data_IF_650602110519
#
_entry.id   IF_650602110519
#
_cell.length_a   1.000
_cell.length_b   1.000
_cell.length_c   1.000
_cell.angle_alpha   90.00
_cell.angle_beta   90.00
_cell.angle_gamma   90.00
#
_symmetry.space_group_name_H-M   'P 1'
#
loop_
_entity.id
_entity.type
_entity.pdbx_description
1 polymer ?
#
# COMPACT_ATOMS: atom_id res chain seq x y z
N UNK A 1 -3.70 17.18 8.86
CA UNK A 1 -5.28 16.05 8.76
C UNK A 1 -4.71 15.28 7.32
N UNK A 2 -5.02 13.81 7.34
CA UNK A 2 -4.68 13.26 6.08
C UNK A 2 -5.09 11.75 6.54
N UNK A 3 -6.29 11.31 6.94
CA UNK A 3 -7.02 9.95 6.88
C UNK A 3 -7.05 9.82 5.29
N UNK A 4 -6.92 9.06 4.75
CA UNK A 4 -7.46 8.18 3.71
C UNK A 4 -8.32 7.17 3.75
N UNK A 5 -9.41 7.87 3.09
CA UNK A 5 -11.31 7.13 3.16
C UNK A 5 -11.12 6.22 1.89
N UNK A 6 -11.28 5.02 2.06
CA UNK A 6 -11.96 4.37 0.97
C UNK A 6 -13.28 4.87 0.11
N UNK A 7 -13.30 5.52 -1.22
CA UNK A 7 -14.14 6.45 -1.68
C UNK A 7 -15.20 5.09 -2.63
N UNK A 8 -15.01 4.38 -2.47
CA UNK A 8 -15.69 3.38 -3.56
C UNK A 8 -16.47 2.34 -2.39
N UNK A 9 -16.46 2.86 -0.78
CA UNK A 9 -17.29 2.26 0.09
C UNK A 9 -18.82 2.83 -0.16
N UNK A 10 -19.63 2.36 0.33
CA UNK A 10 -21.59 2.67 0.05
C UNK A 10 -21.30 3.78 1.22
N UNK A 11 -22.40 4.92 0.52
CA UNK A 11 -22.10 6.12 1.17
C UNK A 11 -22.80 5.70 2.52
N UNK A 12 -22.03 6.31 3.84
CA UNK A 12 -22.92 6.08 5.04
C UNK A 12 -22.25 4.93 5.30
N UNK A 13 -20.64 3.94 4.73
CA UNK A 13 -20.10 2.91 5.68
C UNK A 13 -18.96 3.91 6.73
N UNK A 14 -19.87 3.40 7.82
CA UNK A 14 -18.34 3.53 8.98
C UNK A 14 -17.66 3.21 9.11
N UNK A 15 -16.81 4.66 9.44
CA UNK A 15 -15.02 4.72 9.06
C UNK A 15 -14.56 3.88 10.01
N UNK A 16 -13.47 2.07 9.57
CA UNK A 16 -12.86 1.47 10.33
C UNK A 16 -10.99 1.68 10.05
N UNK A 17 -10.25 1.37 10.34
CA UNK A 17 -9.40 0.61 10.30
C UNK A 17 -8.93 0.26 9.35
N UNK A 18 -9.87 -0.56 8.71
CA UNK A 18 -10.06 -1.38 7.80
C UNK A 18 -10.28 -0.57 6.46
N UNK A 19 -11.21 0.23 6.59
CA UNK A 19 -11.34 1.67 5.35
C UNK A 19 -10.86 2.94 5.42
N UNK A 20 -10.22 3.10 6.51
CA UNK A 20 -9.31 4.30 6.89
C UNK A 20 -7.92 4.24 7.33
N UNK A 21 -7.41 5.10 6.80
CA UNK A 21 -5.74 4.97 6.54
C UNK A 21 -4.86 6.25 7.32
N UNK A 22 -4.68 6.08 8.58
CA UNK A 22 -3.59 7.36 8.82
C UNK A 22 -2.42 7.01 8.30
N UNK A 23 -1.85 6.48 7.51
CA UNK A 23 -0.19 6.16 7.43
C UNK A 23 -0.65 5.40 5.97
N UNK A 24 0.98 5.96 5.37
CA UNK A 24 1.69 5.57 4.36
C UNK A 24 2.73 4.96 4.78
N UNK A 25 3.10 4.15 4.13
CA UNK A 25 4.37 3.36 4.30
C UNK A 25 4.99 2.88 2.84
N UNK A 26 6.31 3.64 2.30
CA UNK A 26 7.36 3.47 1.72
C UNK A 26 7.93 2.18 1.44
N UNK A 27 7.29 1.10 0.46
CA UNK A 27 7.97 0.27 0.29
C UNK A 27 9.23 0.60 -0.83
N UNK A 28 10.59 -0.30 -0.98
CA UNK A 28 11.53 -0.14 -1.25
C UNK A 28 11.91 -1.51 -1.63
N UNK A 29 12.55 -1.87 -2.94
CA UNK A 29 12.34 -3.60 -3.21
C UNK A 29 13.98 -3.14 -3.91
N UNK A 30 14.78 -4.36 -3.68
CA UNK A 30 16.12 -4.24 -4.06
C UNK A 30 15.85 -4.61 -5.67
N UNK A 31 15.29 -4.66 -6.73
CA UNK A 31 14.60 -4.37 -7.74
C UNK A 31 14.59 -2.87 -8.65
N UNK A 32 14.95 -2.10 -7.44
CA UNK A 32 14.85 -0.64 -7.42
C UNK A 32 13.71 0.01 -7.92
N UNK A 33 12.32 -1.04 -7.21
CA UNK A 33 10.85 -0.46 -7.41
C UNK A 33 11.23 0.37 -6.07
N UNK A 34 10.17 1.69 -6.43
CA UNK A 34 9.89 2.62 -4.98
C UNK A 34 8.66 2.86 -4.96
N UNK A 35 7.88 1.98 -3.75
CA UNK A 35 6.31 2.40 -3.75
C UNK A 35 6.05 2.80 -2.72
N UNK A 36 4.89 4.14 -2.63
CA UNK A 36 4.33 4.49 -1.23
C UNK A 36 3.01 4.34 -1.77
N UNK A 37 2.29 3.17 -0.11
CA UNK A 37 1.41 2.60 -0.66
C UNK A 37 0.67 3.13 0.99
N UNK A 38 -0.49 3.45 0.44
CA UNK A 38 -1.58 3.87 2.04
C UNK A 38 -1.40 2.48 2.90
N UNK A 39 -2.13 2.33 4.07
CA UNK A 39 -2.67 0.68 4.67
C UNK A 39 -3.85 0.26 4.05
N UNK A 40 -4.56 1.09 3.43
CA UNK A 40 -6.01 0.81 2.75
C UNK A 40 -5.78 -0.04 1.54
N UNK A 41 -4.54 -0.22 0.93
CA UNK A 41 -4.30 -0.73 0.03
C UNK A 41 -4.88 -2.88 -0.14
N UNK A 42 -4.47 -3.16 0.93
CA UNK A 42 -5.03 -4.52 1.10
C UNK A 42 -6.70 -4.23 0.46
N UNK A 43 -7.27 -3.17 1.87
CA UNK A 43 -8.90 -3.20 1.45
C UNK A 43 -9.13 -2.94 0.18
N UNK A 44 -8.71 -2.40 -0.79
CA UNK A 44 -8.89 -2.15 -2.58
C UNK A 44 -8.80 -3.84 -2.99
N UNK A 45 -7.63 -4.67 -2.96
CA UNK A 45 -7.54 -5.83 -3.29
C UNK A 45 -8.29 -6.66 -2.72
N UNK A 46 -8.44 -6.82 -1.87
CA UNK A 46 -9.83 -7.61 -0.85
C UNK A 46 -10.97 -7.75 -1.02
N UNK A 47 -11.51 -6.33 -1.14
CA UNK A 47 -12.72 -5.69 -1.09
C UNK A 47 -13.14 -5.83 -2.74
N UNK A 48 -12.55 -4.70 -2.63
CA UNK A 48 -12.64 -4.19 -4.43
C UNK A 48 -11.90 -4.69 -5.80
N UNK A 49 -11.24 -5.94 -5.46
CA UNK A 49 -10.43 -6.78 -6.49
C UNK A 49 -9.74 -5.75 -7.20
N UNK A 50 -9.23 -4.82 -6.75
CA UNK A 50 -8.52 -3.63 -7.55
C UNK A 50 -7.21 -4.82 -8.04
N UNK A 51 -6.94 -4.89 -9.54
CA UNK A 51 -5.98 -5.04 -10.28
C UNK A 51 -4.53 -3.72 -9.76
N UNK A 52 -3.77 -4.46 -9.25
CA UNK A 52 -2.56 -3.55 -8.96
C UNK A 52 -1.54 -3.07 -10.01
N UNK A 53 -0.89 -1.90 -10.65
CA UNK A 53 0.31 -2.71 -11.77
C UNK A 53 0.76 -3.29 -11.77
N UNK A 54 1.48 -4.65 -12.90
CA UNK A 54 2.22 -5.43 -12.93
C UNK A 54 3.62 -5.24 -12.22
N UNK A 55 4.14 -4.53 -12.62
CA UNK A 55 5.34 -4.20 -12.20
C UNK A 55 5.18 -3.91 -10.74
N UNK A 56 4.22 -3.67 -9.80
CA UNK A 56 4.21 -3.75 -8.15
C UNK A 56 4.06 -5.11 -7.68
N UNK A 57 3.10 -5.80 -8.76
CA UNK A 57 2.68 -6.76 -8.13
C UNK A 57 4.00 -7.62 -8.33
N UNK A 58 5.05 -7.84 -9.38
CA UNK A 58 6.34 -8.58 -9.48
C UNK A 58 7.29 -8.17 -8.17
N UNK A 59 7.32 -6.50 -8.29
CA UNK A 59 8.20 -6.48 -7.04
C UNK A 59 7.83 -6.99 -5.54
N UNK A 60 6.31 -7.12 -5.15
CA UNK A 60 6.03 -7.38 -3.85
C UNK A 60 6.05 -9.17 -4.25
N UNK A 61 5.89 -9.67 -4.94
CA UNK A 61 5.78 -11.11 -5.28
C UNK A 61 7.57 -11.59 -5.14
N UNK A 62 8.46 -10.82 -5.58
CA UNK A 62 9.88 -10.93 -5.32
C UNK A 62 10.08 -11.28 -3.63
N UNK A 63 10.02 -10.57 -2.96
CA UNK A 63 9.92 -10.56 -1.91
C UNK A 63 11.25 -9.96 -1.28
N UNK A 64 12.29 -9.04 -1.83
CA UNK A 64 13.62 -8.59 -2.01
C UNK A 64 13.28 -7.04 -1.53
N UNK A 65 13.17 -6.95 -0.18
CA UNK A 65 13.07 -5.28 0.68
C UNK A 65 14.22 -4.97 0.54
N UNK A 66 14.80 -3.50 0.16
CA UNK A 66 15.54 -2.83 0.40
C UNK A 66 15.92 -1.81 1.92
N UNK A 67 16.29 -2.78 2.89
CA UNK A 67 16.02 -2.33 4.08
C UNK A 67 17.05 -0.58 4.09
N UNK A 68 17.83 -0.74 3.55
CA UNK A 68 19.09 0.22 3.73
C UNK A 68 18.49 1.77 3.03
N UNK A 69 18.28 1.46 1.52
CA UNK A 69 17.54 2.46 0.83
C UNK A 69 16.01 3.13 1.54
N UNK A 70 15.56 2.18 2.23
CA UNK A 70 14.58 2.60 3.21
C UNK A 70 14.26 4.06 3.54
N UNK A 71 15.93 4.79 4.30
CA UNK A 71 15.32 5.68 4.98
C UNK A 71 16.55 6.33 3.73
N UNK A 72 16.51 6.44 2.77
CA UNK A 72 17.00 7.54 1.33
C UNK A 72 15.67 8.08 0.90
N UNK A 73 15.62 9.58 0.70
CA UNK A 73 14.34 10.19 0.26
C UNK A 73 14.35 9.36 -1.70
N UNK A 74 14.08 8.70 -1.40
CA UNK A 74 13.77 8.20 -3.46
C UNK A 74 12.50 8.21 -3.71
N UNK A 75 12.49 8.76 -5.33
CA UNK A 75 11.46 9.11 -5.71
C UNK A 75 10.31 7.61 -5.48
N UNK A 76 9.42 7.76 -4.85
CA UNK A 76 8.39 6.58 -4.33
C UNK A 76 7.27 6.88 -5.37
N UNK A 77 6.48 6.04 -6.27
CA UNK A 77 5.65 5.76 -7.06
C UNK A 77 4.78 5.75 -6.07
N UNK A 78 3.17 6.55 -6.25
CA UNK A 78 2.34 6.79 -5.62
C UNK A 78 1.08 5.60 -6.01
N UNK A 79 0.87 4.69 -5.23
CA UNK A 79 0.13 3.22 -5.52
C UNK A 79 -0.84 3.23 -4.76
N UNK A 80 -1.88 2.71 -4.77
CA UNK A 80 -3.20 2.44 -4.01
C UNK A 80 -3.77 3.80 -3.69
N UNK A 81 -3.92 5.17 -3.90
CA UNK A 81 -4.70 6.32 -4.26
C UNK A 81 -5.81 5.80 -5.35
N UNK A 82 -6.46 5.11 -4.89
CA UNK A 82 -7.74 4.83 -6.10
C UNK A 82 -8.44 6.40 -5.94
N UNK A 83 -8.52 7.23 -6.94
CA UNK A 83 -9.54 8.20 -7.28
C UNK A 83 -10.42 7.94 -8.29
N UNK A 84 -11.69 7.70 -8.62
CA UNK A 84 -11.99 7.65 -9.70
C UNK A 84 -12.48 5.70 -10.39
N UNK A 85 -11.72 5.64 -11.77
CA UNK A 85 -11.96 4.50 -11.99
C UNK A 85 -10.49 3.78 -11.89
N UNK A 86 -10.60 2.68 -11.65
CA UNK A 86 -9.63 1.58 -11.25
C UNK A 86 -9.95 0.17 -11.91
N UNK A 87 -8.44 -0.46 -12.46
CA UNK A 87 -8.70 -1.88 -13.53
C UNK A 87 -8.81 -2.90 -11.93
N UNK A 88 -9.94 -3.86 -12.44
CA UNK A 88 -10.22 -4.70 -12.03
C UNK A 88 -10.13 -6.55 -12.13
N UNK A 89 -9.29 -7.16 -11.42
CA UNK A 89 -8.69 -8.37 -12.33
C UNK A 89 -8.37 -9.08 -10.63
N UNK A 90 -7.31 -10.28 -11.35
CA UNK A 90 -6.88 -10.91 -10.69
C UNK A 90 -5.38 -11.11 -9.67
N UNK A 91 -5.41 -11.12 -8.78
CA UNK A 91 -3.46 -11.29 -8.35
C UNK A 91 -3.72 -12.56 -7.64
N UNK A 92 -2.17 -12.77 -7.66
CA UNK A 92 -2.10 -13.94 -6.74
C UNK A 92 -2.45 -14.11 -5.74
N UNK A 93 -2.86 -15.24 -5.27
CA UNK A 93 -3.25 -15.88 -3.91
C UNK A 93 -2.73 -15.48 -2.75
N UNK A 94 -1.04 -15.49 -2.94
CA UNK A 94 -0.04 -15.47 -1.90
C UNK A 94 0.27 -13.83 -2.22
N UNK A 95 -0.17 -12.95 -2.97
CA UNK A 95 -0.09 -10.96 -2.93
C UNK A 95 -0.37 -10.60 -1.76
N UNK A 96 -0.95 -10.59 -0.97
CA UNK A 96 -2.15 -10.27 -0.29
C UNK A 96 -1.27 -10.36 0.85
N UNK A 97 -0.36 -11.61 1.56
CA UNK A 97 0.29 -11.77 1.74
C UNK A 97 1.92 -11.59 2.27
N UNK A 98 2.11 -11.53 0.87
CA UNK A 98 3.72 -10.68 0.77
C UNK A 98 3.38 -9.34 0.76
N UNK A 99 2.79 -8.57 0.51
CA UNK A 99 2.32 -7.45 0.74
C UNK A 99 2.32 -7.06 2.12
N UNK A 100 1.31 -7.71 3.19
CA UNK A 100 1.41 -7.40 4.28
C UNK A 100 2.67 -7.72 5.38
N UNK A 101 3.60 -8.30 4.73
CA UNK A 101 4.88 -8.82 5.02
C UNK A 101 5.98 -7.60 4.77
N UNK A 102 5.87 -7.14 3.33
CA UNK A 102 6.81 -5.85 3.06
C UNK A 102 6.08 -5.15 3.63
N UNK A 103 4.91 -4.74 3.71
CA UNK A 103 4.50 -3.51 4.96
C UNK A 103 5.07 -3.66 6.60
N UNK A 104 4.86 -4.60 6.89
CA UNK A 104 5.38 -4.99 8.28
C UNK A 104 6.64 -4.96 8.54
N UNK A 105 7.32 -5.57 7.16
CA UNK A 105 9.15 -5.25 7.28
C UNK A 105 9.07 -3.76 6.68
N UNK A 106 9.01 -2.74 6.27
CA UNK A 106 9.33 -0.96 6.17
C UNK A 106 8.44 -0.68 7.30
N UNK A 107 8.05 -1.17 8.18
CA UNK A 107 7.38 -0.53 9.33
C UNK A 107 8.08 -0.57 10.32
N UNK A 108 8.73 -1.66 10.53
CA UNK A 108 10.17 -2.43 11.77
C UNK A 108 11.05 -1.80 10.91
N UNK A 109 11.21 -1.05 9.82
CA UNK A 109 12.53 -0.42 9.35
C UNK A 109 12.02 1.32 9.60
N UNK A 110 11.45 1.63 10.35
CA UNK A 110 10.92 3.08 10.26
C UNK A 110 10.27 3.98 9.55
N UNK A 111 9.61 3.52 8.35
CA UNK A 111 9.40 4.08 7.23
C UNK A 111 7.75 4.10 6.88
N UNK A 112 7.21 3.94 7.87
CA UNK A 112 6.08 4.23 8.20
C UNK A 112 5.19 5.76 8.68
N UNK A 113 5.42 6.37 8.04
CA UNK A 113 4.60 8.08 7.82
C UNK A 113 3.23 7.81 8.43
N UNK A 114 3.26 7.66 9.84
CA UNK A 114 2.06 7.71 10.69
C UNK A 114 1.86 9.32 10.76
N UNK A 115 0.31 9.86 10.33
CA UNK A 115 -0.01 11.34 10.65
C UNK A 115 -0.25 11.12 11.96
N UNK A 116 0.30 11.36 13.06
CA UNK A 116 -0.28 11.43 14.71
C UNK A 116 -0.70 12.71 14.29
N UNK A 117 -2.19 12.75 14.21
CA UNK A 117 -3.31 13.87 14.76
C UNK A 117 -2.80 14.56 16.22
N UNK A 118 -2.44 15.72 16.12
CA UNK A 118 -1.87 16.22 17.30
C UNK A 118 -2.98 17.09 18.11
#
# INVERSE_FOLDING_TARGET
MGMHQCLFCPPGTRLTPENSSSGDTVLVFAGGGVWKVPDLIKHYVRVHKWLPPQKFVTDVMSREIDLTAINTRLPAERIGYLEGKFETGDVPADFLEKLAWAMQVADLAGNRQQFRGG
#
